data_IF_354517761652
#
_entry.id   IF_354517761652
#
_cell.length_a   1.000
_cell.length_b   1.000
_cell.length_c   1.000
_cell.angle_alpha   90.00
_cell.angle_beta   90.00
_cell.angle_gamma   90.00
#
_symmetry.space_group_name_H-M   'P 1'
#
loop_
_entity.id
_entity.type
_entity.pdbx_description
1 polymer ?
#
# COMPACT_ATOMS: atom_id res chain seq x y z
N UNK A 1 72.53 -2.35 10.80
CA UNK A 1 72.97 -1.67 11.95
C UNK A 1 72.11 -1.56 12.95
N UNK A 2 72.42 -1.79 14.24
CA UNK A 2 71.61 -2.48 15.26
C UNK A 2 71.65 -0.94 16.13
N UNK A 3 70.72 -0.31 16.70
CA UNK A 3 70.86 0.01 18.28
C UNK A 3 69.51 0.13 18.44
N UNK A 4 68.58 -0.01 19.91
CA UNK A 4 67.78 -0.04 20.98
C UNK A 4 69.10 0.35 21.72
N UNK A 5 68.27 0.69 23.17
CA UNK A 5 67.44 1.44 23.72
C UNK A 5 68.00 2.32 24.78
N UNK A 6 66.82 3.24 25.55
CA UNK A 6 66.70 3.43 27.16
C UNK A 6 65.75 3.81 27.53
N UNK A 7 65.98 3.32 28.53
CA UNK A 7 64.91 3.73 30.02
C UNK A 7 64.92 4.69 31.00
N UNK A 8 64.01 4.41 31.81
CA UNK A 8 63.90 5.25 33.01
C UNK A 8 62.67 6.75 33.05
N UNK A 9 62.10 6.61 33.95
CA UNK A 9 62.34 6.41 35.55
C UNK A 9 60.81 6.53 35.68
N UNK A 10 60.46 6.18 37.16
CA UNK A 10 59.73 6.39 37.77
C UNK A 10 59.46 7.20 39.02
N UNK A 11 58.66 7.87 39.54
CA UNK A 11 58.42 8.37 40.82
C UNK A 11 56.96 8.55 41.36
N UNK A 12 56.45 7.93 42.43
CA UNK A 12 55.11 7.92 43.33
C UNK A 12 56.32 8.84 44.51
N UNK A 13 55.62 9.22 45.84
CA UNK A 13 53.95 9.22 46.18
C UNK A 13 53.97 10.45 47.81
N UNK A 14 53.36 9.99 47.91
CA UNK A 14 52.85 10.64 49.28
C UNK A 14 51.42 11.17 49.17
N UNK A 15 50.54 11.55 50.25
CA UNK A 15 50.14 10.89 51.36
C UNK A 15 48.79 11.34 52.29
N UNK A 16 47.68 10.38 52.66
CA UNK A 16 46.23 11.12 53.05
C UNK A 16 46.75 11.72 54.68
N UNK A 17 45.84 12.33 55.35
CA UNK A 17 45.49 11.72 56.13
C UNK A 17 43.83 11.90 56.30
N UNK A 18 43.07 11.09 56.91
CA UNK A 18 42.62 10.61 58.16
C UNK A 18 41.62 11.76 58.52
N UNK A 19 40.43 10.53 58.60
CA UNK A 19 39.62 10.51 59.96
C UNK A 19 38.82 11.80 60.58
N UNK A 20 37.02 11.59 60.99
CA UNK A 20 36.65 12.00 62.10
C UNK A 20 35.59 11.33 62.09
N UNK A 21 35.02 10.41 63.05
CA UNK A 21 33.50 9.47 62.91
C UNK A 21 32.21 10.58 63.41
N UNK A 22 31.17 10.90 62.93
CA UNK A 22 29.94 10.96 63.94
C UNK A 22 28.98 9.63 63.61
N UNK A 23 28.72 9.00 65.15
CA UNK A 23 27.65 7.96 64.95
C UNK A 23 26.41 8.73 65.41
N UNK A 24 25.38 8.15 64.64
CA UNK A 24 23.87 8.58 64.46
C UNK A 24 22.85 7.85 64.18
N UNK A 25 22.47 6.45 64.58
CA UNK A 25 21.28 6.32 65.01
C UNK A 25 20.62 5.61 63.41
N UNK A 26 20.52 4.51 63.16
CA UNK A 26 19.76 3.73 62.48
C UNK A 26 18.03 3.78 62.78
N UNK A 27 17.21 4.19 61.16
CA UNK A 27 15.84 4.06 61.91
C UNK A 27 15.12 2.84 60.55
N UNK A 28 14.89 2.30 60.86
CA UNK A 28 14.72 0.70 59.91
C UNK A 28 13.52 0.86 59.54
N UNK A 29 12.80 1.45 58.43
CA UNK A 29 11.50 1.35 57.52
C UNK A 29 12.11 2.28 56.10
N UNK A 30 12.90 1.72 55.12
CA UNK A 30 12.94 1.83 53.78
C UNK A 30 12.54 0.61 53.26
N UNK A 31 11.08 0.42 53.04
CA UNK A 31 10.91 -1.10 51.85
C UNK A 31 11.52 -0.78 50.78
N UNK A 32 12.12 -2.15 50.32
CA UNK A 32 12.74 -2.38 49.44
C UNK A 32 11.80 -1.78 47.80
N UNK A 33 11.76 -0.65 47.02
CA UNK A 33 11.22 -0.76 45.87
C UNK A 33 11.78 -2.08 45.03
N UNK A 34 10.68 -3.00 45.40
CA UNK A 34 11.60 -4.08 44.17
C UNK A 34 10.89 -3.70 42.99
N UNK A 35 12.06 -3.32 41.87
CA UNK A 35 11.65 -3.20 40.53
C UNK A 35 10.63 -4.44 39.68
N UNK A 36 9.88 -4.14 39.84
CA UNK A 36 8.89 -4.53 38.72
C UNK A 36 9.12 -4.75 37.70
N UNK A 37 9.47 -5.66 37.47
CA UNK A 37 8.92 -6.57 35.41
C UNK A 37 8.08 -6.27 35.47
N UNK A 38 7.77 -5.44 34.43
CA UNK A 38 6.15 -5.04 33.36
C UNK A 38 5.35 -6.56 33.45
N UNK A 39 4.58 -6.25 33.82
CA UNK A 39 3.47 -7.63 33.77
C UNK A 39 3.47 -8.06 32.36
N UNK A 40 3.24 -8.84 31.93
CA UNK A 40 3.17 -9.74 30.27
C UNK A 40 2.16 -9.35 29.78
N UNK A 41 1.86 -8.44 29.07
CA UNK A 41 0.36 -7.89 29.29
C UNK A 41 -0.31 -8.96 28.36
N UNK A 42 -1.65 -9.32 28.97
CA UNK A 42 -2.50 -10.66 28.54
C UNK A 42 -2.72 -10.31 27.67
N UNK A 43 -2.30 -11.83 26.83
CA UNK A 43 -2.63 -12.23 25.40
C UNK A 43 -3.87 -11.79 25.07
N UNK A 44 -4.87 -11.42 25.83
CA UNK A 44 -6.20 -10.84 25.39
C UNK A 44 -6.06 -9.69 25.24
N UNK A 45 -5.17 -8.39 25.71
CA UNK A 45 -4.96 -7.04 25.33
C UNK A 45 -4.20 -7.47 23.85
N UNK A 46 -3.78 -8.16 23.61
CA UNK A 46 -2.65 -8.29 22.15
C UNK A 46 -4.08 -8.48 21.03
N UNK A 47 -4.36 -9.77 21.58
CA UNK A 47 -6.08 -10.57 20.85
C UNK A 47 -6.39 -9.23 20.38
N UNK A 48 -7.12 -8.32 21.58
CA UNK A 48 -8.02 -7.43 21.24
C UNK A 48 -7.37 -6.14 20.11
N UNK A 49 -6.40 -5.36 20.49
CA UNK A 49 -5.50 -4.81 19.01
C UNK A 49 -5.74 -5.55 18.31
N UNK A 50 -5.21 -6.82 18.14
CA UNK A 50 -5.07 -7.29 16.43
C UNK A 50 -6.50 -7.47 16.00
N UNK A 51 -7.92 -7.26 16.64
CA UNK A 51 -9.17 -7.61 16.47
C UNK A 51 -9.35 -6.17 15.88
N UNK A 52 -9.02 -5.31 16.92
CA UNK A 52 -9.28 -3.66 16.31
C UNK A 52 -8.66 -3.75 15.03
N UNK A 53 -7.28 -4.07 15.08
CA UNK A 53 -6.59 -3.76 13.90
C UNK A 53 -7.28 -4.25 12.63
N UNK A 54 -7.70 -5.68 12.63
CA UNK A 54 -8.62 -6.28 11.50
C UNK A 54 -10.23 -5.85 11.54
N UNK A 55 -10.53 -4.88 12.32
CA UNK A 55 -11.91 -4.28 11.78
C UNK A 55 -11.35 -3.18 10.72
N UNK A 56 -9.87 -2.28 11.24
CA UNK A 56 -10.00 -1.05 10.68
C UNK A 56 -9.79 -1.27 8.74
N UNK A 57 -9.38 -2.62 8.62
CA UNK A 57 -8.78 -2.83 7.36
C UNK A 57 -9.83 -2.86 6.24
N UNK A 58 -10.17 -1.85 6.01
CA UNK A 58 -11.77 -1.90 4.80
C UNK A 58 -10.73 -1.47 3.52
N UNK A 59 -10.31 -2.06 2.75
CA UNK A 59 -9.74 -1.42 1.35
C UNK A 59 -10.13 -1.96 -0.07
N UNK A 60 -9.88 -1.31 -0.74
CA UNK A 60 -10.36 -1.19 -1.89
C UNK A 60 -9.37 -1.49 -2.54
N UNK A 61 -8.82 -2.73 -3.74
CA UNK A 61 -7.47 -2.95 -4.44
C UNK A 61 -8.47 -4.07 -5.53
N UNK A 62 -7.86 -3.61 -6.63
CA UNK A 62 -8.19 -4.53 -7.83
C UNK A 62 -7.56 -6.00 -7.58
N UNK A 63 -6.35 -6.42 -6.96
CA UNK A 63 -5.94 -7.06 -6.66
C UNK A 63 -5.79 -6.90 -5.12
N UNK A 64 -5.46 -7.88 -4.52
CA UNK A 64 -4.99 -7.98 -3.02
C UNK A 64 -3.44 -7.50 -2.94
N UNK A 65 -2.90 -7.38 -2.04
CA UNK A 65 -1.23 -7.20 -1.83
C UNK A 65 -0.60 -8.01 -2.61
N UNK A 66 -0.75 -9.24 -2.11
CA UNK A 66 0.47 -10.03 -2.76
C UNK A 66 0.13 -10.18 -4.09
N UNK A 67 -0.89 -9.71 -4.84
CA UNK A 67 -0.38 -9.59 -6.66
C UNK A 67 0.34 -8.90 -6.76
N UNK A 68 -0.28 -7.37 -6.41
CA UNK A 68 0.50 -6.08 -7.03
C UNK A 68 1.88 -6.31 -6.35
N UNK A 69 2.51 -7.07 -5.34
CA UNK A 69 4.22 -7.21 -4.99
C UNK A 69 4.36 -8.12 -6.29
N UNK A 70 3.59 -9.38 -6.43
CA UNK A 70 3.89 -10.41 -7.51
C UNK A 70 4.30 -9.32 -8.96
N UNK A 71 3.11 -8.68 -9.39
CA UNK A 71 3.58 -7.98 -10.52
C UNK A 71 5.02 -7.45 -10.68
N UNK A 72 5.56 -6.29 -9.60
CA UNK A 72 6.53 -5.73 -9.84
C UNK A 72 7.90 -6.98 -9.90
N UNK A 73 7.70 -8.69 -9.12
CA UNK A 73 8.74 -9.40 -8.96
C UNK A 73 8.97 -9.63 -10.79
N UNK A 74 7.26 -9.96 -11.22
CA UNK A 74 7.65 -10.60 -12.53
C UNK A 74 8.17 -9.78 -13.12
N UNK A 75 8.51 -8.46 -13.37
CA UNK A 75 9.02 -7.46 -14.01
C UNK A 75 10.81 -6.90 -13.66
N UNK A 76 10.77 -7.66 -12.46
CA UNK A 76 11.95 -6.97 -11.95
C UNK A 76 13.19 -7.10 -12.15
N UNK A 77 13.99 -8.38 -12.55
CA UNK A 77 14.91 -8.93 -13.58
C UNK A 77 14.33 -8.27 -14.66
N UNK A 78 14.07 -8.27 -15.05
CA UNK A 78 13.90 -7.86 -16.90
C UNK A 78 13.67 -6.32 -17.68
N UNK A 79 13.17 -5.67 -16.88
CA UNK A 79 12.62 -4.42 -16.75
C UNK A 79 12.55 -3.65 -15.93
N UNK A 80 12.73 -4.09 -14.16
CA UNK A 80 12.26 -2.59 -13.63
C UNK A 80 13.90 -2.35 -13.04
N UNK A 81 14.98 -3.12 -12.68
CA UNK A 81 16.17 -3.50 -12.13
C UNK A 81 17.16 -2.88 -13.57
N UNK A 82 16.94 -3.64 -15.15
CA UNK A 82 17.93 -2.51 -16.12
C UNK A 82 17.04 -1.24 -16.25
N UNK A 83 16.17 -0.54 -15.92
CA UNK A 83 15.92 0.75 -16.00
C UNK A 83 16.39 1.36 -14.99
N UNK A 84 16.38 1.03 -13.51
CA UNK A 84 17.20 1.40 -12.78
C UNK A 84 18.78 1.43 -12.83
N UNK A 85 19.31 0.62 -13.10
CA UNK A 85 20.78 0.80 -13.28
C UNK A 85 21.14 1.45 -14.44
N UNK A 86 19.96 1.78 -15.44
CA UNK A 86 20.23 2.83 -16.71
C UNK A 86 20.44 3.82 -16.59
N UNK A 87 19.21 4.53 -15.51
CA UNK A 87 19.31 6.02 -15.07
C UNK A 87 19.98 6.24 -13.85
N UNK A 88 20.62 5.00 -13.08
CA UNK A 88 21.77 4.93 -11.98
C UNK A 88 22.57 4.34 -12.00
N UNK A 89 23.56 4.63 -12.98
CA UNK A 89 24.83 3.77 -13.20
C UNK A 89 25.42 3.40 -11.73
N UNK A 90 26.38 2.17 -11.74
CA UNK A 90 27.04 1.82 -10.34
C UNK A 90 26.44 1.49 -8.96
N UNK A 91 25.33 1.06 -8.98
CA UNK A 91 24.37 0.92 -7.41
C UNK A 91 24.81 -0.52 -7.56
N UNK A 92 25.46 -0.21 -5.75
CA UNK A 92 25.64 -1.94 -5.13
C UNK A 92 24.26 -2.80 -5.72
N UNK A 93 24.36 -3.97 -5.03
CA UNK A 93 23.33 -4.59 -5.04
C UNK A 93 22.62 -4.59 -3.82
N UNK A 94 23.18 -4.22 -2.33
CA UNK A 94 22.06 -3.59 -1.22
C UNK A 94 21.71 -2.47 -1.83
N UNK A 95 21.87 -1.26 -2.71
CA UNK A 95 21.13 -0.12 -2.96
C UNK A 95 20.36 -0.76 -4.09
N UNK A 96 20.40 -2.07 -4.90
CA UNK A 96 19.41 -2.66 -5.69
C UNK A 96 18.13 -2.76 -5.08
N UNK A 97 18.59 -3.85 -4.11
CA UNK A 97 17.75 -4.46 -2.84
C UNK A 97 16.99 -3.47 -1.96
N UNK A 98 17.50 -2.42 -1.85
CA UNK A 98 16.56 -1.55 -0.89
C UNK A 98 15.56 -0.88 -2.33
N UNK A 99 15.74 -0.82 -3.00
CA UNK A 99 15.29 -0.02 -4.66
C UNK A 99 13.73 -0.77 -4.58
N UNK A 100 14.18 -2.24 -4.02
CA UNK A 100 13.29 -3.24 -4.59
C UNK A 100 12.17 -2.89 -3.58
N UNK A 101 12.89 -2.50 -2.38
CA UNK A 101 11.54 -2.87 -0.74
C UNK A 101 10.92 -1.16 -1.22
N UNK A 102 11.51 -0.21 -2.01
CA UNK A 102 10.40 0.66 -2.10
C UNK A 102 9.48 0.32 -3.76
N UNK A 103 9.98 0.27 -4.20
CA UNK A 103 9.06 -0.15 -5.52
C UNK A 103 8.03 -1.40 -4.41
N UNK A 104 7.98 -2.47 -4.17
CA UNK A 104 7.01 -2.92 -3.31
C UNK A 104 5.92 -1.47 -2.57
N UNK A 105 6.74 -0.97 -1.92
CA UNK A 105 5.96 0.07 -1.15
C UNK A 105 5.23 1.11 -2.04
N UNK A 106 5.90 1.20 -2.77
CA UNK A 106 4.81 1.76 -4.26
C UNK A 106 3.42 1.19 -5.14
N UNK A 107 3.87 0.14 -5.05
CA UNK A 107 3.19 -0.80 -5.63
C UNK A 107 1.56 -1.10 -5.10
N UNK A 108 1.42 -0.60 -3.73
CA UNK A 108 0.54 -0.89 -2.93
C UNK A 108 0.33 0.97 -2.30
N UNK A 109 0.79 1.61 -2.53
CA UNK A 109 0.79 2.95 -2.01
C UNK A 109 -0.42 3.60 -2.44
N UNK A 110 -1.73 3.74 -3.14
CA UNK A 110 -2.48 4.13 -3.96
C UNK A 110 -3.76 3.46 -2.42
N UNK A 111 -3.44 2.58 -1.99
CA UNK A 111 -4.54 1.94 -0.96
C UNK A 111 -4.18 2.17 0.72
N UNK A 112 -2.91 3.09 0.30
CA UNK A 112 -2.63 3.61 2.18
C UNK A 112 -4.04 3.77 3.03
N UNK A 113 -5.03 4.48 2.47
CA UNK A 113 -6.03 5.72 3.11
C UNK A 113 -7.21 4.12 3.44
N UNK A 114 -7.01 2.79 3.04
CA UNK A 114 -7.65 2.12 4.09
C UNK A 114 -6.94 1.17 5.06
N UNK A 115 -5.92 1.37 5.29
CA UNK A 115 -5.46 1.15 6.53
C UNK A 115 -5.69 1.65 7.53
N UNK A 116 -5.29 1.30 8.95
CA UNK A 116 -5.76 1.87 10.29
C UNK A 116 -4.84 2.90 9.83
N UNK A 117 -5.23 4.30 10.86
CA UNK A 117 -4.85 5.77 10.64
C UNK A 117 -4.90 6.32 9.10
N UNK A 118 -5.03 5.53 8.11
CA UNK A 118 -5.32 5.98 6.77
C UNK A 118 -6.53 6.92 6.57
N UNK A 119 -6.51 7.64 5.43
CA UNK A 119 -7.82 8.14 5.31
C UNK A 119 -8.07 8.12 4.11
N UNK A 120 -9.27 7.47 3.73
CA UNK A 120 -10.19 6.91 2.78
C UNK A 120 -10.08 7.90 1.37
N UNK A 121 -10.32 8.93 1.77
CA UNK A 121 -10.14 10.03 1.01
C UNK A 121 -8.50 10.50 0.32
N UNK A 122 -7.51 9.91 0.99
CA UNK A 122 -6.40 9.62 -0.07
C UNK A 122 -5.85 8.82 -0.74
N UNK A 123 -7.03 7.31 -0.74
CA UNK A 123 -7.11 6.70 -1.41
C UNK A 123 -8.00 6.95 -2.56
N UNK A 124 -9.42 7.26 -2.46
CA UNK A 124 -10.25 7.71 -3.24
C UNK A 124 -9.69 8.82 -4.23
N UNK A 125 -8.87 9.86 -3.64
CA UNK A 125 -8.20 11.08 -4.88
C UNK A 125 -6.94 10.49 -5.60
N UNK A 126 -6.24 9.47 -5.68
CA UNK A 126 -5.53 8.65 -6.07
C UNK A 126 -5.73 7.82 -7.31
N UNK A 127 -7.18 6.98 -6.74
CA UNK A 127 -7.67 5.99 -7.65
C UNK A 127 -8.58 6.53 -8.44
N UNK A 128 -9.47 7.78 -8.40
CA UNK A 128 -10.26 8.07 -9.12
C UNK A 128 -10.47 9.68 -9.24
N UNK A 129 -9.47 10.48 -8.84
CA UNK A 129 -9.32 11.46 -9.24
C UNK A 129 -8.21 11.63 -9.42
N UNK A 130 -7.72 12.14 -11.01
CA UNK A 130 -6.19 12.47 -11.68
C UNK A 130 -5.16 11.36 -11.52
N UNK A 131 -5.61 10.00 -11.44
CA UNK A 131 -5.08 8.73 -11.13
C UNK A 131 -3.44 8.81 -11.76
N UNK A 132 -3.62 9.57 -13.27
CA UNK A 132 -2.58 9.16 -13.79
C UNK A 132 -1.48 10.30 -13.60
N UNK A 133 -2.11 11.36 -13.94
CA UNK A 133 -1.00 12.64 -13.18
C UNK A 133 -0.48 12.55 -11.68
N UNK A 134 -0.96 11.94 -10.92
CA UNK A 134 -0.32 11.36 -9.69
C UNK A 134 0.50 10.68 -9.47
N UNK A 135 0.58 9.38 -10.33
CA UNK A 135 1.99 8.59 -10.94
C UNK A 135 2.93 9.36 -11.58
N UNK A 136 2.51 10.10 -12.76
CA UNK A 136 3.56 11.03 -13.60
C UNK A 136 4.39 12.17 -12.20
N UNK A 137 3.30 13.08 -11.57
CA UNK A 137 3.98 13.54 -10.94
C UNK A 137 5.03 12.88 -9.65
N UNK A 138 5.10 11.46 -9.19
CA UNK A 138 5.72 10.87 -8.74
C UNK A 138 6.79 10.20 -9.53
N UNK A 139 7.01 9.85 -10.78
CA UNK A 139 7.90 10.01 -11.51
C UNK A 139 8.70 11.15 -11.64
N UNK A 140 8.12 12.56 -11.59
CA UNK A 140 8.94 13.34 -11.82
C UNK A 140 9.46 14.27 -11.13
N UNK A 141 9.11 13.94 -9.34
CA UNK A 141 9.15 14.48 -8.28
C UNK A 141 10.47 13.39 -8.14
N UNK A 142 11.07 12.02 -8.65
CA UNK A 142 12.04 11.97 -7.68
C UNK A 142 13.17 11.94 -8.17
N UNK A 143 14.00 12.22 -6.98
CA UNK A 143 15.63 12.58 -6.67
C UNK A 143 16.16 11.62 -6.76
N UNK A 144 15.92 10.23 -6.72
CA UNK A 144 17.23 9.18 -6.42
C UNK A 144 16.40 7.92 -6.82
N UNK A 145 17.57 6.88 -6.70
CA UNK A 145 17.13 5.75 -6.95
C UNK A 145 15.69 5.08 -6.19
N UNK A 146 15.88 5.21 -4.98
CA UNK A 146 14.60 4.92 -4.12
C UNK A 146 13.46 5.46 -4.15
N UNK A 147 13.40 6.39 -4.10
CA UNK A 147 12.04 7.40 -4.74
C UNK A 147 11.63 6.72 -6.17
N UNK A 148 12.56 6.81 -7.36
CA UNK A 148 12.10 6.27 -8.58
C UNK A 148 11.91 5.26 -8.47
N UNK A 149 12.37 4.07 -7.54
CA UNK A 149 11.91 2.88 -7.77
C UNK A 149 10.34 2.59 -7.16
N UNK A 150 10.23 3.74 -6.18
CA UNK A 150 8.55 3.83 -5.51
C UNK A 150 7.46 4.58 -6.15
N UNK A 151 8.18 5.08 -6.93
CA UNK A 151 7.48 6.19 -8.38
C UNK A 151 7.15 4.87 -9.27
N UNK A 152 7.82 4.06 -9.79
CA UNK A 152 7.58 2.78 -11.05
C UNK A 152 7.33 1.49 -10.11
N UNK A 153 7.11 1.87 -8.91
CA UNK A 153 5.58 0.39 -8.13
C UNK A 153 4.36 1.30 -7.88
N UNK A 154 4.47 2.57 -7.99
CA UNK A 154 3.15 3.20 -8.24
C UNK A 154 2.30 3.30 -9.44
N UNK A 155 3.01 3.41 -10.18
CA UNK A 155 3.14 2.82 -12.02
C UNK A 155 2.58 1.40 -12.15
N UNK A 156 3.00 0.55 -11.50
CA UNK A 156 3.11 -1.00 -11.42
C UNK A 156 1.29 -1.11 -11.22
N UNK A 157 0.75 0.00 -9.61
CA UNK A 157 -0.76 -0.28 -9.27
C UNK A 157 -1.56 0.06 -9.99
N UNK A 158 -1.02 1.35 -10.89
CA UNK A 158 -1.76 2.08 -12.04
C UNK A 158 -2.49 0.46 -13.04
N UNK A 159 -1.37 -0.05 -13.71
CA UNK A 159 -1.38 -0.93 -14.40
C UNK A 159 -2.28 -2.18 -13.82
N UNK A 160 -2.07 -2.54 -12.54
CA UNK A 160 -2.56 -3.79 -12.06
C UNK A 160 -4.23 -3.14 -11.71
N UNK A 161 -4.57 -2.04 -11.40
CA UNK A 161 -5.96 -2.02 -11.37
C UNK A 161 -7.67 -1.52 -12.33
N UNK A 162 -6.59 -0.77 -13.30
CA UNK A 162 -7.63 -0.48 -14.74
C UNK A 162 -7.06 -1.95 -15.42
N UNK A 163 -6.72 -3.03 -15.40
CA UNK A 163 -6.86 -4.05 -15.45
C UNK A 163 -7.45 -5.40 -14.66
N UNK A 164 -7.27 -4.98 -13.60
CA UNK A 164 -7.38 -5.93 -12.67
C UNK A 164 -9.02 -6.13 -11.93
N UNK A 165 -9.64 -4.92 -12.08
CA UNK A 165 -10.64 -4.27 -10.98
C UNK A 165 -12.15 -5.22 -12.29
N UNK A 166 -12.17 -4.64 -13.55
CA UNK A 166 -12.84 -4.98 -14.48
C UNK A 166 -13.13 -6.39 -14.52
N UNK A 167 -12.18 -7.35 -13.86
CA UNK A 167 -11.90 -8.76 -13.88
C UNK A 167 -12.27 -9.17 -12.43
N UNK A 168 -12.48 -8.30 -11.73
CA UNK A 168 -13.20 -8.99 -10.50
C UNK A 168 -14.35 -8.26 -10.24
N UNK A 169 -14.96 -7.68 -11.01
CA UNK A 169 -16.31 -7.15 -10.94
C UNK A 169 -16.88 -8.37 -11.24
N UNK A 170 -16.43 -8.57 -12.53
CA UNK A 170 -16.91 -9.86 -13.60
C UNK A 170 -16.77 -10.93 -12.20
N UNK A 171 -15.84 -11.03 -11.70
CA UNK A 171 -15.58 -12.23 -11.03
C UNK A 171 -16.44 -12.61 -9.75
N UNK A 172 -16.80 -10.86 -9.13
CA UNK A 172 -18.22 -10.64 -7.90
C UNK A 172 -19.34 -11.39 -8.41
N UNK A 173 -19.21 -10.76 -9.65
CA UNK A 173 -21.13 -10.90 -10.29
C UNK A 173 -21.14 -12.95 -10.33
N UNK A 174 -20.28 -13.31 -10.65
CA UNK A 174 -19.81 -14.92 -11.14
C UNK A 174 -20.06 -15.53 -10.12
N UNK A 175 -19.82 -15.24 -8.60
CA UNK A 175 -19.30 -15.46 -7.06
C UNK A 175 -20.43 -15.02 -6.61
N UNK A 176 -21.29 -14.19 -6.52
CA UNK A 176 -22.43 -13.89 -6.07
C UNK A 176 -24.03 -13.67 -6.38
N UNK A 177 -23.86 -14.68 -7.02
CA UNK A 177 -25.63 -14.52 -7.97
C UNK A 177 -26.69 -13.57 -7.59
N UNK A 178 -27.03 -13.22 -5.92
CA UNK A 178 -27.55 -12.36 -5.76
C UNK A 178 -27.09 -10.93 -6.28
N UNK A 179 -26.02 -11.02 -6.16
CA UNK A 179 -25.45 -9.62 -6.19
C UNK A 179 -25.80 -9.05 -8.04
N UNK A 180 -25.14 -10.94 -8.89
CA UNK A 180 -25.53 -10.39 -9.88
C UNK A 180 -27.06 -10.32 -10.58
N UNK A 181 -27.79 -10.33 -10.05
CA UNK A 181 -29.50 -10.47 -10.55
C UNK A 181 -29.63 -9.00 -10.09
N UNK A 182 -29.26 -8.17 -8.62
CA UNK A 182 -29.16 -7.00 -8.69
C UNK A 182 -28.89 -5.89 -9.66
N UNK A 183 -27.21 -6.12 -9.99
CA UNK A 183 -26.63 -5.08 -10.83
C UNK A 183 -26.12 -5.31 -11.80
N UNK A 184 -26.45 -6.79 -12.45
CA UNK A 184 -25.66 -7.46 -13.46
C UNK A 184 -24.66 -8.13 -13.58
N UNK A 185 -23.94 -8.56 -14.66
CA UNK A 185 -22.68 -8.54 -15.08
C UNK A 185 -21.44 -8.19 -14.32
N UNK A 186 -21.26 -7.37 -13.77
CA UNK A 186 -20.67 -6.24 -13.45
C UNK A 186 -20.72 -5.66 -12.04
N UNK A 187 -19.93 -6.40 -11.01
CA UNK A 187 -20.61 -5.81 -9.17
C UNK A 187 -19.08 -5.03 -9.35
N UNK A 188 -19.30 -3.61 -8.87
CA UNK A 188 -18.28 -3.07 -8.84
C UNK A 188 -18.54 -2.92 -7.29
N UNK A 189 -17.36 -2.12 -6.59
CA UNK A 189 -16.76 -2.05 -4.96
C UNK A 189 -17.88 -1.37 -4.30
N UNK A 190 -18.43 -0.23 -5.21
CA UNK A 190 -19.30 0.85 -4.32
C UNK A 190 -20.39 -0.03 -4.50
N UNK A 191 -20.48 -0.66 -4.94
CA UNK A 191 -21.81 -1.53 -4.94
C UNK A 191 -22.03 -2.79 -3.89
N UNK A 192 -20.48 -3.44 -3.82
CA UNK A 192 -20.52 -4.41 -2.14
C UNK A 192 -19.08 -4.85 -2.12
N UNK A 193 -18.78 -4.04 -1.43
CA UNK A 193 -17.39 -3.98 -0.21
C UNK A 193 -16.91 -5.08 -0.04
N UNK A 194 -18.02 -5.90 0.53
CA UNK A 194 -17.84 -6.94 1.10
C UNK A 194 -17.33 -8.21 0.26
N UNK A 195 -18.09 -8.10 -0.90
CA UNK A 195 -17.77 -8.81 -1.76
C UNK A 195 -16.73 -9.07 -2.55
N UNK A 196 -16.49 -8.06 -3.15
CA UNK A 196 -15.00 -7.24 -3.99
C UNK A 196 -13.97 -7.93 -3.17
N UNK A 197 -13.84 -7.25 -1.95
CA UNK A 197 -12.58 -7.97 -0.51
C UNK A 197 -12.38 -8.79 -0.66
N UNK A 198 -13.95 -9.84 -0.40
CA UNK A 198 -13.51 -11.37 -0.64
C UNK A 198 -13.07 -12.02 -1.75
N UNK A 199 -13.56 -12.05 -2.87
CA UNK A 199 -13.10 -12.51 -4.12
C UNK A 199 -11.53 -12.14 -4.52
N UNK A 200 -11.26 -10.90 -4.33
CA UNK A 200 -9.98 -10.76 -4.34
C UNK A 200 -9.05 -11.20 -3.41
N UNK A 201 -9.23 -11.48 -1.70
CA UNK A 201 -8.63 -12.27 -1.04
C UNK A 201 -8.88 -13.60 -1.26
N UNK A 202 -9.84 -14.26 -1.96
CA UNK A 202 -9.54 -15.25 -2.53
C UNK A 202 -8.59 -16.05 -4.06
N UNK A 203 -8.01 -14.98 -4.59
CA UNK A 203 -7.47 -14.47 -5.83
C UNK A 203 -5.96 -15.42 -5.14
N UNK A 204 -5.72 -14.33 -4.22
CA UNK A 204 -4.41 -14.47 -3.60
C UNK A 204 -4.14 -15.34 -2.77
N UNK A 205 -5.10 -16.05 -1.68
CA UNK A 205 -4.97 -17.11 -1.19
C UNK A 205 -4.92 -18.10 -1.78
N UNK A 206 -5.21 -18.63 -3.31
CA UNK A 206 -5.16 -19.26 -4.48
C UNK A 206 -3.90 -19.50 -5.00
N UNK A 207 -3.31 -17.97 -4.95
CA UNK A 207 -2.31 -18.38 -5.60
C UNK A 207 -0.83 -18.72 -4.24
N UNK A 208 -1.17 -18.19 -3.08
CA UNK A 208 -0.28 -18.68 -2.43
C UNK A 208 -0.23 -20.18 -2.13
N UNK A 209 -1.79 -21.03 -1.90
CA UNK A 209 -2.09 -22.16 -1.98
C UNK A 209 -1.11 -23.00 -2.85
N UNK A 210 -1.09 -22.82 -4.09
CA UNK A 210 -0.77 -23.17 -5.48
C UNK A 210 1.03 -23.08 -5.39
N UNK A 211 1.68 -22.55 -4.25
CA UNK A 211 3.03 -22.14 -3.89
C UNK A 211 3.64 -21.35 -4.96
N UNK A 212 2.74 -20.47 -5.58
CA UNK A 212 3.19 -19.73 -6.86
C UNK A 212 3.87 -18.60 -6.58
N UNK A 213 3.41 -17.64 -5.34
CA UNK A 213 3.93 -16.94 -4.57
C UNK A 213 3.95 -17.21 -3.45
N UNK A 214 5.36 -16.31 -2.59
CA UNK A 214 5.64 -16.55 -0.97
C UNK A 214 6.19 -15.74 -0.73
N UNK A 215 5.51 -13.99 -0.34
CA UNK A 215 5.46 -13.06 -0.24
C UNK A 215 6.31 -13.07 1.41
N UNK A 216 6.33 -13.74 2.08
CA UNK A 216 6.83 -13.54 3.57
C UNK A 216 8.38 -14.03 3.15
N UNK A 217 9.43 -14.25 2.05
CA UNK A 217 10.63 -14.71 1.78
C UNK A 217 11.00 -13.30 0.96
N UNK A 218 10.40 -12.32 0.44
CA UNK A 218 10.28 -11.21 -0.06
C UNK A 218 10.53 -10.67 0.88
N UNK A 219 9.69 -10.05 1.77
CA UNK A 219 9.68 -9.13 2.58
C UNK A 219 11.00 -9.35 3.93
N UNK A 220 11.13 -10.49 4.03
CA UNK A 220 12.60 -10.86 5.18
C UNK A 220 13.38 -10.44 4.69
N UNK A 221 13.63 -10.86 3.25
CA UNK A 221 14.84 -10.55 2.50
C UNK A 221 15.36 -8.80 2.06
N UNK A 222 14.01 -8.04 1.29
CA UNK A 222 14.00 -6.86 0.75
C UNK A 222 13.43 -6.33 1.23
N UNK A 223 12.11 -6.25 1.96
CA UNK A 223 11.82 -5.44 3.16
C UNK A 223 10.63 -4.49 2.27
N UNK A 224 9.84 -3.37 2.77
CA UNK A 224 8.73 -2.99 2.36
C UNK A 224 9.15 -1.34 3.02
N UNK A 225 9.43 -0.56 1.89
CA UNK A 225 9.54 0.93 2.48
C UNK A 225 8.72 1.96 1.73
N UNK A 226 8.49 3.03 2.52
CA UNK A 226 7.43 4.32 1.68
C UNK A 226 8.40 5.15 1.56
N UNK A 227 8.15 5.96 0.49
CA UNK A 227 9.17 7.56 0.34
C UNK A 227 7.57 8.70 0.87
N UNK A 228 7.68 9.06 1.99
CA UNK A 228 7.17 9.74 2.37
C UNK A 228 7.82 11.31 2.17
N UNK A 229 9.08 11.88 1.63
CA UNK A 229 9.46 13.07 1.50
C UNK A 229 8.71 13.18 -0.62
N UNK A 230 8.73 12.02 -1.12
CA UNK A 230 8.29 11.73 -2.25
C UNK A 230 7.10 12.60 -2.42
N UNK A 231 6.15 11.64 -1.16
CA UNK A 231 4.43 12.20 -1.28
C UNK A 231 4.06 13.52 -1.61
N UNK A 232 4.98 14.04 -0.19
CA UNK A 232 4.62 15.21 0.78
C UNK A 232 5.19 16.37 -0.89
N UNK A 233 5.68 16.21 -1.70
CA UNK A 233 6.20 16.75 -2.79
C UNK A 233 5.36 16.74 -3.93
N UNK A 234 5.25 15.70 -4.49
CA UNK A 234 3.92 15.36 -5.12
C UNK A 234 2.19 15.36 -5.30
N UNK A 235 1.85 15.75 -4.18
CA UNK A 235 0.42 15.04 -4.05
C UNK A 235 0.16 16.85 -3.85
N UNK A 236 0.63 18.06 -3.42
CA UNK A 236 0.40 19.58 -4.08
C UNK A 236 0.21 19.34 -5.22
N UNK A 237 1.41 19.09 -5.80
CA UNK A 237 1.50 19.13 -7.18
C UNK A 237 0.03 19.22 -8.32
N UNK A 238 -0.03 17.89 -7.43
CA UNK A 238 -1.69 16.88 -8.46
C UNK A 238 -2.82 17.51 -7.89
N UNK A 239 -3.17 17.79 -6.90
CA UNK A 239 -4.32 18.08 -6.13
C UNK A 239 -4.65 19.71 -5.47
N UNK A 240 -3.45 20.54 -4.95
CA UNK A 240 -3.21 21.67 -4.58
C UNK A 240 -3.78 21.77 -3.10
N UNK A 241 -3.47 20.51 -2.37
CA UNK A 241 -3.37 20.55 -1.04
C UNK A 241 -2.09 19.68 -0.56
N UNK A 242 -2.42 19.98 0.82
CA UNK A 242 -0.67 19.33 1.36
C UNK A 242 -1.25 18.14 1.65
N UNK A 243 -0.19 17.05 1.74
CA UNK A 243 -0.22 15.42 1.99
C UNK A 243 -1.30 15.69 3.49
N UNK A 244 -1.10 16.24 4.47
CA UNK A 244 -1.70 16.21 5.90
C UNK A 244 -2.52 16.69 5.60
N UNK A 245 -3.24 17.83 4.60
CA UNK A 245 -4.43 18.07 4.52
C UNK A 245 -5.58 16.48 4.58
N UNK A 246 -4.92 15.45 4.28
CA UNK A 246 -5.73 14.37 3.82
C UNK A 246 -5.21 13.07 4.95
N UNK A 247 -3.86 12.91 5.29
CA UNK A 247 -3.53 12.24 5.59
C UNK A 247 -3.26 12.86 7.30
N UNK A 248 -4.26 13.14 8.36
CA UNK A 248 -3.63 14.07 9.49
C UNK A 248 -2.30 13.51 10.32
N UNK A 249 -2.29 12.41 10.02
CA UNK A 249 -1.15 11.56 11.00
C UNK A 249 -0.21 11.02 10.36
N UNK A 250 0.44 11.64 9.22
CA UNK A 250 1.14 11.08 7.69
C UNK A 250 2.06 9.68 8.47
N UNK A 251 2.77 9.94 9.41
CA UNK A 251 3.62 8.75 9.85
C UNK A 251 3.08 7.59 10.57
N UNK A 252 2.11 8.17 11.42
CA UNK A 252 1.25 7.02 11.52
C UNK A 252 0.48 5.98 10.93
N UNK A 253 -0.23 6.54 9.85
CA UNK A 253 -1.06 6.27 8.78
C UNK A 253 -0.09 5.36 7.77
N UNK A 254 1.22 5.89 7.16
CA UNK A 254 2.60 4.77 7.07
C UNK A 254 3.34 4.20 7.59
N UNK A 255 3.25 4.04 9.01
CA UNK A 255 3.89 3.26 10.05
C UNK A 255 2.51 2.03 9.74
N UNK A 256 1.32 2.05 10.09
CA UNK A 256 0.59 0.82 10.53
C UNK A 256 0.22 0.62 8.57
N UNK A 257 0.40 1.05 7.85
CA UNK A 257 0.02 0.48 6.70
C UNK A 257 1.82 -0.53 6.16
N UNK A 258 2.84 0.08 6.47
CA UNK A 258 3.79 -0.75 6.50
C UNK A 258 3.48 -1.99 7.56
N UNK A 259 3.25 -1.96 8.38
CA UNK A 259 3.26 -2.96 9.94
C UNK A 259 2.09 -4.02 9.30
N UNK A 260 1.15 -3.38 8.70
CA UNK A 260 -0.28 -4.03 8.01
C UNK A 260 0.28 -5.05 6.50
N UNK A 261 1.06 -4.48 5.88
CA UNK A 261 1.46 -4.97 4.30
C UNK A 261 2.86 -6.12 4.68
N UNK A 262 3.62 -5.76 5.30
CA UNK A 262 4.30 -6.48 5.50
C UNK A 262 4.50 -7.40 6.72
N UNK A 263 4.04 -7.42 7.40
CA UNK A 263 3.56 -8.32 8.82
C UNK A 263 2.57 -8.86 8.65
N UNK A 264 1.38 -8.09 8.95
CA UNK A 264 -0.37 -8.54 9.42
C UNK A 264 -0.67 -9.52 8.24
N UNK A 265 -0.63 -9.42 7.09
CA UNK A 265 -1.34 -9.77 5.55
C UNK A 265 -0.29 -11.22 5.23
N UNK A 266 0.54 -10.87 5.44
CA UNK A 266 1.35 -12.31 5.14
C UNK A 266 0.92 -13.40 6.40
N UNK A 267 1.16 -13.35 7.52
CA UNK A 267 0.35 -13.73 8.84
C UNK A 267 -0.84 -14.61 8.64
N UNK A 268 -1.81 -13.42 8.26
CA UNK A 268 -3.04 -13.74 7.78
C UNK A 268 -3.51 -14.48 6.67
N UNK A 269 -2.81 -14.71 5.84
CA UNK A 269 -2.46 -15.28 4.40
C UNK A 269 -2.49 -16.34 4.85
N UNK A 270 -1.18 -17.17 5.67
CA UNK A 270 -0.93 -18.52 6.22
C UNK A 270 -1.95 -19.37 6.95
N UNK A 271 -2.34 -18.29 7.79
CA UNK A 271 -3.58 -18.94 8.73
C UNK A 271 -5.14 -19.14 7.96
N UNK A 272 -5.40 -18.50 7.02
CA UNK A 272 -6.30 -19.09 6.30
C UNK A 272 -5.75 -20.40 5.20
N UNK A 273 -4.53 -20.10 4.57
CA UNK A 273 -4.17 -21.64 4.23
C UNK A 273 -4.56 -22.75 4.93
N UNK A 274 -4.00 -22.23 6.40
CA UNK A 274 -3.89 -23.78 6.78
C UNK A 274 -5.47 -24.14 7.25
N UNK A 275 -6.68 -23.05 7.09
CA UNK A 275 -8.29 -23.04 7.43
C UNK A 275 -8.87 -23.95 6.43
N UNK A 276 -7.97 -23.51 4.95
CA UNK A 276 -8.85 -23.98 3.83
C UNK A 276 -8.19 -25.12 3.09
N UNK A 277 -6.98 -25.52 3.71
CA UNK A 277 -6.03 -26.47 3.19
C UNK A 277 -6.87 -27.08 2.20
N UNK A 278 -7.66 -28.21 3.09
CA UNK A 278 -8.46 -29.16 2.83
C UNK A 278 -9.47 -29.33 1.20
N UNK A 279 -10.03 -27.99 0.95
CA UNK A 279 -10.89 -27.20 0.67
C UNK A 279 -10.12 -26.68 -1.03
N UNK A 280 -9.04 -26.00 -0.81
CA UNK A 280 -8.21 -25.74 -1.87
C UNK A 280 -7.81 -26.98 -2.88
N UNK A 281 -7.42 -27.79 -2.38
CA UNK A 281 -6.87 -28.66 -3.07
C UNK A 281 -7.97 -29.89 -3.60
N UNK A 282 -8.97 -29.90 -3.35
CA UNK A 282 -10.21 -30.22 -3.87
C UNK A 282 -10.89 -29.61 -4.77
N UNK A 283 -10.98 -28.26 -4.75
CA UNK A 283 -11.72 -27.69 -5.77
C UNK A 283 -11.07 -27.11 -6.90
N UNK A 284 -9.84 -27.22 -6.91
CA UNK A 284 -8.71 -26.77 -8.11
C UNK A 284 -8.34 -27.44 -8.54
N UNK A 285 -8.88 -28.48 -9.02
CA UNK A 285 -7.16 -29.46 -9.28
C UNK A 285 -6.74 -29.48 -10.65
N UNK A 286 -7.65 -28.69 -11.81
CA UNK A 286 -6.73 -28.43 -12.95
C UNK A 286 -6.18 -27.05 -13.22
N UNK A 287 -5.90 -26.25 -12.34
CA UNK A 287 -5.36 -24.76 -11.83
C UNK A 287 -4.12 -24.66 -12.41
N UNK A 288 -3.25 -26.28 -12.18
CA UNK A 288 -1.91 -25.99 -12.82
C UNK A 288 -1.21 -26.22 -14.13
N UNK A 289 -2.39 -26.52 -14.93
CA UNK A 289 -2.52 -26.84 -16.44
C UNK A 289 -3.28 -25.66 -17.62
N UNK A 290 -3.66 -24.62 -16.28
CA UNK A 290 -3.39 -23.24 -16.74
C UNK A 290 -2.43 -22.83 -17.19
N UNK A 291 -2.08 -22.17 -18.63
CA UNK A 291 -0.58 -22.14 -18.76
C UNK A 291 -0.35 -20.25 -18.18
N UNK A 292 0.25 -20.42 -17.11
CA UNK A 292 0.25 -18.79 -16.50
C UNK A 292 2.28 -18.68 -17.54
N UNK A 293 1.62 -17.46 -18.53
CA UNK A 293 2.70 -17.16 -19.34
C UNK A 293 3.74 -16.68 -18.64
N UNK A 294 3.86 -16.03 -17.42
CA UNK A 294 5.21 -15.86 -16.69
C UNK A 294 5.05 -16.32 -15.62
N UNK A 295 5.79 -17.45 -15.51
CA UNK A 295 6.73 -18.46 -14.71
C UNK A 295 7.99 -17.56 -14.36
N UNK A 296 7.72 -16.78 -12.64
CA UNK A 296 8.98 -17.00 -11.74
C UNK A 296 9.27 -18.68 -11.68
N UNK A 297 10.03 -19.32 -12.60
CA UNK A 297 10.53 -20.50 -12.19
C UNK A 297 10.71 -20.45 -10.82
N UNK A 298 10.22 -21.99 -9.99
CA UNK A 298 10.98 -22.43 -9.08
C UNK A 298 12.54 -22.49 -9.02
N UNK A 299 12.86 -22.50 -10.07
CA UNK A 299 14.84 -22.64 -10.15
C UNK A 299 15.23 -21.09 -10.15
N UNK A 300 14.91 -19.84 -10.93
CA UNK A 300 14.89 -18.64 -10.97
C UNK A 300 15.02 -18.18 -9.50
N UNK A 301 14.17 -18.22 -8.51
CA UNK A 301 13.54 -18.08 -6.97
C UNK A 301 14.63 -18.72 -6.20
N UNK A 302 15.12 -20.21 -6.43
CA UNK A 302 15.78 -20.92 -5.64
C UNK A 302 17.20 -20.34 -6.12
N UNK A 303 17.78 -19.97 -6.94
CA UNK A 303 18.78 -19.43 -7.49
C UNK A 303 19.49 -18.17 -6.93
N UNK A 304 17.89 -17.17 -7.25
CA UNK A 304 18.38 -16.20 -6.73
C UNK A 304 18.50 -15.47 -4.96
N UNK A 305 17.49 -16.43 -4.09
CA UNK A 305 16.90 -16.33 -2.66
C UNK A 305 17.74 -17.29 -1.80
N UNK A 306 17.85 -18.57 -2.14
CA UNK A 306 18.16 -19.70 -1.50
C UNK A 306 16.93 -20.90 -0.84
N UNK A 307 16.93 -21.66 -0.45
CA UNK A 307 16.40 -23.16 -0.82
C UNK A 307 15.50 -23.14 1.00
N UNK A 308 15.56 -22.24 1.98
CA UNK A 308 15.25 -21.84 3.12
C UNK A 308 13.84 -21.58 3.50
N UNK A 309 12.70 -23.23 3.60
CA UNK A 309 11.59 -22.57 3.85
C UNK A 309 11.33 -22.53 5.42
N UNK A 310 11.17 -21.13 5.70
CA UNK A 310 10.95 -21.31 7.20
C UNK A 310 9.27 -21.43 7.48
N UNK A 311 9.16 -22.90 8.06
CA UNK A 311 7.92 -23.06 8.35
C UNK A 311 7.48 -22.30 9.60
N UNK A 312 6.06 -21.96 9.41
CA UNK A 312 5.47 -21.21 10.29
C UNK A 312 5.81 -21.86 11.44
N UNK A 313 5.93 -20.84 12.45
CA UNK A 313 5.96 -21.12 13.80
C UNK A 313 4.95 -21.60 14.97
N UNK A 314 5.20 -21.59 15.77
CA UNK A 314 4.28 -22.49 16.98
C UNK A 314 2.86 -21.20 16.86
N UNK A 315 3.68 -20.40 17.41
CA UNK A 315 2.24 -19.21 17.56
C UNK A 315 1.45 -19.43 16.30
N UNK A 316 1.62 -19.19 15.18
CA UNK A 316 1.12 -18.79 13.88
C UNK A 316 0.33 -20.04 13.81
N UNK A 317 0.21 -21.38 14.17
CA UNK A 317 -0.19 -22.55 14.39
C UNK A 317 -1.20 -22.90 15.23
N UNK A 318 -1.16 -22.05 16.35
CA UNK A 318 -1.97 -21.51 17.50
C UNK A 318 -3.00 -20.83 17.58
N UNK A 319 -1.91 -19.68 16.40
CA UNK A 319 -3.16 -18.61 16.05
C UNK A 319 -4.42 -19.41 15.54
N UNK A 320 -3.93 -19.94 14.08
CA UNK A 320 -4.44 -20.74 13.29
C UNK A 320 -5.80 -21.88 13.87
N UNK A 321 -5.79 -22.58 14.63
CA UNK A 321 -6.17 -23.47 15.53
C UNK A 321 -7.33 -22.90 15.92
N UNK A 322 -6.94 -21.68 16.82
CA UNK A 322 -7.82 -20.89 17.54
C UNK A 322 -8.99 -20.20 16.62
N UNK A 323 -8.68 -19.56 15.57
CA UNK A 323 -9.16 -19.04 14.51
C UNK A 323 -10.17 -19.76 13.91
N UNK A 324 -9.97 -21.09 13.77
CA UNK A 324 -10.31 -22.44 12.88
C UNK A 324 -11.94 -22.42 14.24
N UNK A 325 -11.97 -22.20 14.80
CA UNK A 325 -12.94 -22.97 16.16
C UNK A 325 -14.15 -21.92 16.45
N UNK A 326 -13.29 -20.16 15.99
CA UNK A 326 -14.11 -18.67 16.25
C UNK A 326 -15.29 -18.86 15.41
N UNK A 327 -16.07 -18.30 16.08
CA UNK A 327 -17.43 -17.75 15.16
C UNK A 327 -16.97 -16.86 14.27
N UNK A 328 -17.65 -17.37 12.57
CA UNK A 328 -17.58 -16.14 11.68
C UNK A 328 -18.66 -14.76 11.28
N UNK A 329 -18.25 -14.33 12.91
CA UNK A 329 -19.65 -13.42 13.09
C UNK A 329 -18.54 -11.80 12.98
N UNK A 330 -19.00 -10.83 12.84
CA UNK A 330 -18.70 -9.58 13.59
C UNK A 330 -17.71 -9.23 12.21
N UNK A 331 -16.41 -9.00 12.66
CA UNK A 331 -14.91 -8.68 11.83
C UNK A 331 -14.91 -9.88 11.55
N UNK A 332 -14.65 -11.29 11.74
CA UNK A 332 -14.26 -12.17 11.63
C UNK A 332 -15.29 -13.02 9.92
N UNK A 333 -16.06 -12.14 9.76
CA UNK A 333 -16.75 -12.44 8.78
C UNK A 333 -16.24 -11.97 7.12
N UNK A 334 -14.85 -10.86 7.26
CA UNK A 334 -14.27 -10.89 6.51
C UNK A 334 -13.18 -11.52 6.44
N UNK A 335 -12.84 -12.13 6.79
CA UNK A 335 -11.67 -13.57 6.64
C UNK A 335 -12.34 -14.68 6.50
N UNK A 336 -14.11 -15.23 6.08
CA UNK A 336 -14.12 -15.71 5.43
C UNK A 336 -14.19 -15.82 3.80
N UNK A 337 -13.47 -16.21 2.56
CA UNK A 337 -13.54 -16.16 1.14
C UNK A 337 -13.61 -16.97 0.48
N UNK A 338 -14.50 -16.88 -0.93
CA UNK A 338 -14.87 -17.82 -1.65
C UNK A 338 -13.45 -18.29 -2.18
N UNK A 339 -14.17 -19.50 -2.45
CA UNK A 339 -12.62 -20.42 -3.44
C UNK A 339 -13.41 -19.97 -4.92
N UNK A 340 -11.88 -19.45 -5.70
CA UNK A 340 -12.31 -19.19 -6.92
C UNK A 340 -12.43 -20.32 -7.72
N UNK A 341 -13.53 -19.97 -8.51
CA UNK A 341 -14.11 -20.87 -9.67
C UNK A 341 -13.22 -21.45 -10.67
N UNK A 342 -13.25 -22.01 -11.73
CA UNK A 342 -12.23 -22.41 -12.67
C UNK A 342 -12.71 -21.24 -13.59
N UNK A 343 -13.58 -20.47 -13.84
CA UNK A 343 -14.11 -19.66 -14.46
C UNK A 343 -13.74 -18.14 -14.24
N UNK A 344 -13.41 -17.92 -12.65
CA UNK A 344 -13.32 -16.76 -12.01
C UNK A 344 -12.00 -17.02 -11.88
N UNK A 345 -10.76 -17.83 -11.70
CA UNK A 345 -9.41 -18.40 -11.93
C UNK A 345 -8.67 -17.96 -13.12
N UNK A 346 -9.94 -18.08 -14.38
CA UNK A 346 -9.35 -18.05 -15.71
C UNK A 346 -9.30 -16.30 -16.13
N UNK A 347 -10.50 -15.62 -15.35
CA UNK A 347 -10.34 -14.12 -15.83
C UNK A 347 -9.34 -13.73 -14.37
N UNK A 348 -9.24 -14.26 -13.76
CA UNK A 348 -8.11 -13.21 -13.09
C UNK A 348 -6.23 -13.78 -13.51
N UNK A 349 -6.24 -14.94 -14.07
CA UNK A 349 -5.29 -14.86 -14.86
C UNK A 349 -4.90 -14.16 -15.86
N UNK A 350 -5.96 -14.05 -17.13
CA UNK A 350 -5.87 -13.28 -18.13
C UNK A 350 -5.69 -11.45 -17.70
N UNK A 351 -6.85 -11.25 -16.41
CA UNK A 351 -6.10 -10.09 -16.16
C UNK A 351 -4.63 -9.57 -15.18
N UNK A 352 -4.18 -10.91 -14.80
CA UNK A 352 -2.66 -10.81 -14.43
C UNK A 352 -1.42 -10.80 -15.65
N UNK A 353 -2.12 -11.56 -16.88
CA UNK A 353 -0.87 -11.46 -17.96
C UNK A 353 -1.11 -10.13 -19.01
N UNK A 354 -2.26 -9.46 -19.09
CA UNK A 354 -2.65 -8.12 -19.30
C UNK A 354 -2.33 -7.07 -18.56
N UNK A 355 -2.10 -7.13 -17.51
CA UNK A 355 -1.21 -6.40 -16.27
C UNK A 355 0.05 -6.24 -16.61
N UNK A 356 0.77 -7.65 -16.57
CA UNK A 356 2.69 -7.73 -16.65
C UNK A 356 2.78 -6.83 -17.85
N UNK A 357 1.81 -6.96 -19.82
CA UNK A 357 2.10 -6.58 -20.43
C UNK A 357 2.04 -5.26 -20.73
N UNK A 358 0.93 -4.60 -19.98
CA UNK A 358 0.91 -3.49 -19.98
C UNK A 358 2.05 -2.47 -18.94
N UNK A 359 2.25 -3.02 -17.93
CA UNK A 359 3.24 -2.76 -17.46
C UNK A 359 4.32 -2.40 -18.08
N UNK A 360 4.90 -3.62 -18.62
CA UNK A 360 6.23 -3.90 -19.54
C UNK A 360 6.15 -2.60 -20.52
N UNK A 361 5.15 -2.45 -21.15
CA UNK A 361 4.55 -1.22 -22.20
C UNK A 361 5.27 -0.04 -21.56
N UNK A 362 4.74 0.41 -20.56
CA UNK A 362 5.19 1.46 -19.80
C UNK A 362 6.40 2.02 -19.21
N UNK A 363 7.04 0.87 -18.83
CA UNK A 363 8.18 0.68 -18.37
C UNK A 363 8.88 1.06 -19.54
N UNK A 364 9.11 0.35 -20.53
CA UNK A 364 9.50 0.51 -21.88
C UNK A 364 9.21 2.36 -22.26
N UNK A 365 7.96 2.94 -22.33
CA UNK A 365 7.78 4.07 -22.45
C UNK A 365 8.44 5.13 -21.46
N UNK A 366 8.62 4.80 -20.51
CA UNK A 366 9.67 5.45 -19.35
C UNK A 366 10.75 5.57 -19.82
N UNK A 367 11.42 4.15 -19.97
CA UNK A 367 12.77 3.94 -20.36
C UNK A 367 13.12 5.12 -22.08
N UNK A 368 11.87 5.58 -22.96
CA UNK A 368 12.20 6.44 -24.23
C UNK A 368 11.58 7.79 -23.76
N UNK A 369 11.08 7.99 -22.38
CA UNK A 369 10.47 9.43 -22.20
C UNK A 369 9.42 9.87 -23.22
N UNK A 370 8.62 8.62 -22.98
CA UNK A 370 7.49 8.85 -24.26
C UNK A 370 5.79 8.93 -23.30
N UNK A 371 6.03 8.10 -21.97
CA UNK A 371 5.18 7.71 -21.14
C UNK A 371 3.89 8.62 -20.88
N UNK A 372 2.59 8.14 -21.63
CA UNK A 372 1.46 9.18 -20.96
C UNK A 372 0.31 7.97 -20.47
N UNK A 373 -0.18 8.89 -19.35
CA UNK A 373 -1.07 8.06 -18.29
C UNK A 373 -2.24 9.24 -18.66
N UNK A 374 -3.30 8.40 -18.81
CA UNK A 374 -4.61 9.10 -18.76
C UNK A 374 -4.82 8.97 -17.38
N UNK A 375 -5.95 9.82 -16.92
CA UNK A 375 -6.47 9.59 -15.77
C UNK A 375 -7.98 8.59 -15.88
N UNK A 376 -7.51 7.63 -15.65
CA UNK A 376 -8.54 6.14 -15.14
C UNK A 376 -9.30 6.31 -13.95
N UNK A 377 -10.46 5.78 -13.75
CA UNK A 377 -11.11 5.68 -13.07
C UNK A 377 -10.90 3.79 -12.82
N UNK A 378 -10.18 3.99 -11.35
CA UNK A 378 -9.18 2.51 -11.45
C UNK A 378 -10.51 0.98 -11.16
N UNK A 379 -11.99 1.69 -10.26
CA UNK A 379 -12.83 0.39 -10.64
C UNK A 379 -13.31 0.15 -11.64
N UNK A 380 -13.66 0.96 -12.71
CA UNK A 380 -14.05 0.84 -14.03
C UNK A 380 -13.63 0.08 -14.76
N UNK A 381 -11.94 1.09 -14.49
CA UNK A 381 -10.83 0.46 -15.66
C UNK A 381 -11.16 1.74 -17.00
N UNK A 382 -12.31 2.75 -16.69
CA UNK A 382 -12.43 3.16 -17.94
C UNK A 382 -11.55 4.79 -17.46
N UNK A 383 -11.72 5.46 -18.49
CA UNK A 383 -11.09 7.38 -18.44
C UNK A 383 -12.09 8.02 -17.19
N UNK A 384 -11.99 8.57 -16.89
CA UNK A 384 -12.44 9.28 -15.90
C UNK A 384 -13.38 10.42 -16.01
N UNK A 385 -14.50 10.02 -15.43
CA UNK A 385 -16.09 10.87 -15.82
C UNK A 385 -17.14 11.26 -15.11
N UNK A 386 -17.73 11.98 -15.23
CA UNK A 386 -18.59 12.28 -14.51
C UNK A 386 -19.60 11.83 -14.83
N UNK A 387 -19.79 10.96 -13.37
CA UNK A 387 -21.97 10.45 -13.21
C UNK A 387 -21.25 8.96 -13.65
N UNK A 388 -20.24 8.71 -14.23
CA UNK A 388 -19.87 7.25 -14.20
C UNK A 388 -20.11 6.27 -12.90
N UNK A 389 -19.11 6.94 -12.59
CA UNK A 389 -19.12 6.02 -10.81
C UNK A 389 -19.05 6.95 -9.63
N UNK A 390 -19.73 6.76 -8.47
CA UNK A 390 -20.08 7.46 -7.50
C UNK A 390 -18.81 7.71 -6.72
N UNK A 391 -17.74 6.87 -6.82
CA UNK A 391 -16.76 7.40 -5.56
C UNK A 391 -16.00 8.23 -6.25
N UNK A 392 -15.90 8.18 -7.46
CA UNK A 392 -15.64 9.39 -8.58
C UNK A 392 -16.09 10.53 -8.55
N UNK A 393 -17.32 11.02 -8.30
CA UNK A 393 -18.55 11.78 -8.00
C UNK A 393 -17.81 12.51 -7.05
N UNK A 394 -17.66 11.67 -5.59
CA UNK A 394 -17.62 12.00 -4.64
C UNK A 394 -16.26 12.50 -4.09
N UNK A 395 -15.19 12.06 -4.93
CA UNK A 395 -13.72 12.17 -4.82
C UNK A 395 -13.76 13.97 -5.74
N UNK A 396 -14.40 13.92 -6.50
CA UNK A 396 -14.20 15.81 -7.18
C UNK A 396 -14.95 16.59 -6.25
N UNK A 397 -15.64 16.38 -5.78
CA UNK A 397 -16.84 17.40 -5.00
C UNK A 397 -16.18 17.52 -3.57
N UNK A 398 -15.66 16.89 -2.89
CA UNK A 398 -14.28 17.05 -1.85
C UNK A 398 -13.50 17.73 -1.86
N UNK A 399 -12.23 17.00 -3.15
CA UNK A 399 -11.48 17.93 -3.58
C UNK A 399 -11.99 19.35 -3.64
N UNK A 400 -12.72 19.45 -4.50
CA UNK A 400 -13.18 20.71 -4.57
C UNK A 400 -13.86 21.72 -3.84
N UNK A 401 -14.55 21.24 -2.76
CA UNK A 401 -15.10 21.23 -1.57
C UNK A 401 -13.82 21.70 -0.34
N UNK A 402 -12.58 21.13 -0.30
CA UNK A 402 -11.39 21.75 0.47
C UNK A 402 -10.76 22.65 -0.21
N UNK A 403 -10.50 22.43 -1.65
CA UNK A 403 -9.90 24.03 -2.20
C UNK A 403 -10.53 24.89 -2.39
N UNK A 404 -12.15 25.27 -2.07
CA UNK A 404 -12.31 26.15 -1.78
C UNK A 404 -12.62 26.40 -0.56
N UNK A 405 -12.86 25.79 0.55
CA UNK A 405 -12.14 26.41 1.85
C UNK A 405 -10.43 26.81 1.96
N UNK A 406 -9.64 26.32 0.87
CA UNK A 406 -8.69 27.24 1.00
C UNK A 406 -8.10 28.15 0.04
N UNK A 407 -9.52 28.92 -0.59
CA UNK A 407 -9.32 29.90 -1.27
C UNK A 407 -8.77 29.53 -2.47
N UNK A 408 -8.14 28.54 -2.92
CA UNK A 408 -7.41 27.56 -3.99
C UNK A 408 -6.24 27.84 -4.29
N UNK A 409 -5.73 28.34 -3.23
CA UNK A 409 -4.69 29.02 -2.79
C UNK A 409 -3.28 27.94 -3.56
N UNK A 410 -3.89 26.69 -4.23
CA UNK A 410 -2.57 25.84 -4.72
C UNK A 410 -2.45 25.17 -5.77
N UNK A 411 -4.35 25.65 -5.87
CA UNK A 411 -4.95 24.81 -7.52
C UNK A 411 -3.78 25.28 -8.68
N UNK A 412 -3.50 24.74 -9.13
CA UNK A 412 -2.59 24.67 -10.45
C UNK A 412 -3.64 25.05 -11.29
N UNK A 413 -3.44 25.68 -12.88
CA UNK A 413 -3.83 25.92 -14.03
C UNK A 413 -4.38 24.35 -14.70
N UNK A 414 -3.61 23.33 -14.69
CA UNK A 414 -4.31 21.87 -14.76
C UNK A 414 -5.30 21.43 -14.16
N UNK A 415 -4.94 21.53 -12.67
CA UNK A 415 -6.15 21.16 -11.65
C UNK A 415 -7.14 21.90 -11.66
N UNK A 416 -7.39 23.40 -12.14
CA UNK A 416 -8.84 23.80 -12.32
C UNK A 416 -9.12 23.59 -13.56
N UNK A 417 -8.52 23.35 -14.75
CA UNK A 417 -9.01 23.11 -15.94
C UNK A 417 -9.66 21.19 -15.90
N UNK A 418 -8.82 20.81 -14.86
CA UNK A 418 -9.34 19.83 -14.90
C UNK A 418 -10.76 18.99 -14.25
N UNK A 419 -11.01 20.50 -12.88
CA UNK A 419 -12.06 20.51 -12.23
C UNK A 419 -13.61 20.71 -13.53
N UNK A 420 -12.64 21.85 -14.06
CA UNK A 420 -13.67 22.67 -14.78
C UNK A 420 -14.74 21.26 -16.41
N UNK A 421 -13.48 20.95 -16.39
CA UNK A 421 -13.60 19.38 -17.29
C UNK A 421 -14.46 18.45 -17.11
N UNK A 422 -14.20 18.04 -15.89
CA UNK A 422 -15.29 17.43 -14.94
C UNK A 422 -16.86 17.59 -14.89
N UNK A 423 -16.96 18.61 -14.32
CA UNK A 423 -18.53 19.56 -14.61
C UNK A 423 -18.92 20.43 -15.63
N UNK A 424 -18.07 19.78 -16.50
CA UNK A 424 -18.54 20.90 -17.69
C UNK A 424 -19.92 20.52 -18.36
N UNK A 425 -20.55 19.47 -18.32
CA UNK A 425 -21.91 19.11 -18.13
C UNK A 425 -22.77 19.13 -16.83
N UNK A 426 -23.19 19.58 -16.57
CA UNK A 426 -24.15 19.42 -14.84
C UNK A 426 -25.33 19.59 -15.43
N UNK A 427 -26.01 18.56 -16.30
CA UNK A 427 -26.95 18.32 -16.38
C UNK A 427 -26.70 16.36 -15.98
N UNK A 428 -25.95 16.20 -16.27
CA UNK A 428 -25.20 14.76 -15.98
C UNK A 428 -26.34 14.14 -14.29
N UNK A 429 -26.51 13.24 -14.19
CA UNK A 429 -27.25 12.51 -12.90
C UNK A 429 -25.37 11.94 -12.08
N UNK A 430 -25.08 13.37 -12.29
CA UNK A 430 -23.94 12.70 -11.16
C UNK A 430 -24.33 12.70 -9.38
N UNK A 431 -23.60 11.88 -8.38
CA UNK A 431 -23.91 10.78 -7.88
C UNK A 431 -24.14 12.14 -6.53
N UNK A 432 -23.45 13.24 -6.30
CA UNK A 432 -23.48 14.35 -5.37
C UNK A 432 -24.80 15.39 -5.54
N UNK A 433 -26.01 15.01 -6.48
CA UNK A 433 -26.79 15.24 -6.80
C UNK A 433 -27.97 14.77 -5.73
N UNK A 434 -27.98 13.65 -5.54
CA UNK A 434 -28.87 12.92 -5.07
C UNK A 434 -28.52 13.97 -3.22
N UNK A 435 -28.06 14.30 -3.47
CA UNK A 435 -27.80 15.08 -1.56
C UNK A 435 -27.75 16.62 -1.98
N UNK A 436 -29.24 17.46 -1.80
CA UNK A 436 -29.20 18.96 -2.13
C UNK A 436 -27.98 19.70 -1.55
N UNK A 437 -27.65 19.77 -0.39
CA UNK A 437 -27.09 21.19 0.35
C UNK A 437 -25.55 20.53 -0.28
N UNK A 438 -24.92 19.16 -0.43
CA UNK A 438 -23.48 18.77 -1.33
C UNK A 438 -24.00 19.14 -2.54
N UNK A 439 -24.65 18.95 -3.40
CA UNK A 439 -24.47 19.68 -4.77
C UNK A 439 -24.41 21.46 -4.78
N UNK A 440 -25.09 22.22 -3.74
CA UNK A 440 -25.04 23.14 -3.86
C UNK A 440 -23.63 23.63 -3.02
N UNK A 441 -22.81 22.73 -2.02
CA UNK A 441 -21.45 23.49 -2.13
C UNK A 441 -20.57 23.13 -3.28
N UNK A 442 -20.58 22.09 -4.37
CA UNK A 442 -19.99 22.12 -5.96
C UNK A 442 -20.47 23.41 -6.15
N UNK A 443 -21.77 23.40 -6.30
CA UNK A 443 -21.94 25.14 -7.38
C UNK A 443 -21.16 26.01 -7.07
N UNK A 444 -21.57 26.22 -5.62
CA UNK A 444 -20.61 27.49 -5.13
C UNK A 444 -18.96 27.35 -4.92
N UNK A 445 -18.86 26.14 -5.30
CA UNK A 445 -16.98 25.78 -5.17
C UNK A 445 -16.72 26.28 -6.72
N UNK A 446 -17.20 25.59 -7.86
CA UNK A 446 -17.74 26.12 -9.29
C UNK A 446 -16.98 27.71 -9.59
N UNK A 447 -18.54 28.32 -8.72
CA UNK A 447 -18.21 29.72 -9.07
C UNK A 447 -17.13 30.22 -8.22
N UNK A 448 -16.95 30.11 -7.12
CA UNK A 448 -15.23 30.80 -6.49
C UNK A 448 -14.23 30.42 -7.54
N UNK A 449 -14.16 29.30 -7.94
CA UNK A 449 -13.20 28.81 -8.84
C UNK A 449 -12.68 29.28 -10.23
N UNK A 450 -13.95 29.68 -10.86
CA UNK A 450 -13.98 30.45 -11.96
C UNK A 450 -13.42 31.76 -11.51
N UNK A 451 -13.28 32.47 -10.26
CA UNK A 451 -13.18 33.69 -10.06
C UNK A 451 -11.53 33.77 -9.27
N UNK A 452 -11.62 32.60 -9.02
CA UNK A 452 -9.60 32.59 -8.00
C UNK A 452 -8.73 33.20 -8.11
N UNK A 453 -8.23 33.86 -7.79
CA UNK A 453 -6.49 34.07 -8.63
C UNK A 453 -5.83 33.78 -9.09
N UNK A 454 -4.81 33.66 -9.90
CA UNK A 454 -4.08 32.68 -11.02
C UNK A 454 -2.76 32.21 -9.47
N UNK A 455 -2.59 31.23 -9.29
CA UNK A 455 -1.55 30.53 -8.26
C UNK A 455 0.12 30.98 -9.39
N UNK A 456 0.61 31.73 -8.46
CA UNK A 456 2.27 31.97 -8.75
C UNK A 456 2.44 30.41 -8.64
N UNK A 457 3.34 29.93 -9.45
CA UNK A 457 3.58 29.03 -9.88
C UNK A 457 4.83 28.08 -8.55
N UNK A 458 3.75 26.71 -8.10
CA UNK A 458 4.65 25.87 -7.07
C UNK A 458 6.24 25.56 -7.60
N UNK A 459 6.43 25.66 -8.92
CA UNK A 459 8.11 25.17 -9.54
C UNK A 459 8.56 26.61 -8.14
N UNK A 460 9.45 25.71 -7.30
CA UNK A 460 10.31 26.77 -6.47
C UNK A 460 10.10 26.75 -5.03
N UNK A 461 8.75 25.91 -4.94
CA UNK A 461 9.08 25.53 -3.12
C UNK A 461 10.33 25.01 -2.86
N UNK A 462 11.18 25.42 -1.93
CA UNK A 462 11.91 24.26 -0.81
C UNK A 462 11.60 23.18 -0.30
N UNK A 463 12.15 22.30 -0.41
CA UNK A 463 11.69 20.92 0.54
C UNK A 463 11.60 21.59 1.77
N UNK A 464 10.34 20.74 2.26
CA UNK A 464 10.41 20.63 4.29
C UNK A 464 11.45 20.77 4.59
N UNK A 465 12.21 21.55 5.95
CA UNK A 465 12.87 21.41 6.34
C UNK A 465 12.63 20.07 7.22
N UNK A 466 13.90 19.04 7.15
CA UNK A 466 14.40 18.03 8.09
C UNK A 466 14.19 18.09 9.38
N UNK A 467 13.04 18.52 10.50
CA UNK A 467 13.12 18.60 11.56
C UNK A 467 13.37 17.09 12.27
#
# INVERSE_FOLDING_TARGET
MRRKPSKCGRERPRSCPSATQYLGRENPRQREARGGTPAPTPAWTCLALLLILLMCCGGSSAYSVLTHEQIVDLLWTDALRPLLLQRYPGLTEEQITEAHAYAYGGAVIQDLGYYPFGSVQFSNLVHYVRSGDFVLELLRQSQDVNEYAFALGALSHYASDIAGHPAVNQAVAIEYPKLRARFGKSVRYAQDKTAHLKTEFGFDMAQVAKNRYASERYHDFIGFKVSKPLLERAFPMVYGLELKDVLAHEDLAIGSYRFSVSRLIPQMTQVALQIHKKDLKREIPNFEKRKFLYRLSRSDYEKEWGKDYVKPGMGTRILSTLLRYMPKIGPFKKLGFNNPTPQTADLYIKSINATVDQYRAFLEAVRTDTLVLPNYDFDTGNPTRASEYSLTDDGYAKLLAQLSNRKFDLASPDLRANIMQFYSDLSLPIETKKDAAHWQGVLTGLDQLKTAAPVQTLAGRPAPAIE
#
